data_IF_038871394840
#
_entry.id   IF_038871394840
#
_cell.length_a   1.000
_cell.length_b   1.000
_cell.length_c   1.000
_cell.angle_alpha   90.00
_cell.angle_beta   90.00
_cell.angle_gamma   90.00
#
_symmetry.space_group_name_H-M   'P 1'
#
loop_
_entity.id
_entity.type
_entity.pdbx_description
1 polymer ?
#
# COMPACT_ATOMS: atom_id res chain seq x y z
N UNK A 1 53.72 -0.77 24.70
CA UNK A 1 53.12 -0.81 23.11
C UNK A 1 52.04 -1.52 23.45
N UNK A 2 51.02 -0.87 23.78
CA UNK A 2 49.49 -1.39 23.55
C UNK A 2 48.31 -0.23 23.33
N UNK A 3 47.95 -0.02 22.31
CA UNK A 3 46.96 0.93 22.29
C UNK A 3 45.60 -0.16 22.23
N UNK A 4 44.74 0.43 23.09
CA UNK A 4 43.16 0.06 22.69
C UNK A 4 42.51 0.74 22.38
N UNK A 5 42.63 0.70 20.96
CA UNK A 5 41.13 1.17 20.03
C UNK A 5 39.99 -0.16 20.14
N UNK A 6 39.32 1.06 20.98
CA UNK A 6 37.71 0.03 21.67
C UNK A 6 36.29 0.53 20.28
N UNK A 7 36.43 0.03 19.31
CA UNK A 7 35.48 0.58 18.39
C UNK A 7 34.01 0.95 19.06
N UNK A 8 33.79 2.06 18.86
CA UNK A 8 32.31 2.31 18.67
C UNK A 8 31.39 2.22 18.26
N UNK A 9 30.68 1.16 18.24
CA UNK A 9 29.30 0.40 17.49
C UNK A 9 28.56 1.73 17.58
N UNK A 10 28.07 2.17 16.77
CA UNK A 10 27.11 3.41 16.74
C UNK A 10 26.06 2.45 15.87
N UNK A 11 25.46 1.65 16.85
CA UNK A 11 23.97 0.67 16.60
C UNK A 11 23.05 2.46 15.97
N UNK A 12 23.17 2.82 14.75
CA UNK A 12 21.18 3.28 14.56
C UNK A 12 20.25 2.15 14.41
N UNK A 13 19.84 2.24 15.56
CA UNK A 13 18.50 1.95 15.75
C UNK A 13 17.38 2.84 14.77
N UNK A 14 17.37 2.44 13.64
CA UNK A 14 15.98 2.81 12.82
C UNK A 14 15.08 1.82 13.31
N UNK A 15 14.28 2.48 14.72
CA UNK A 15 12.79 1.84 14.64
C UNK A 15 12.09 1.68 13.44
N UNK A 16 12.39 0.41 13.04
CA UNK A 16 11.24 -0.07 12.00
C UNK A 16 9.92 0.44 12.99
N UNK A 17 9.03 1.04 12.96
CA UNK A 17 7.17 1.11 13.31
C UNK A 17 6.62 -0.03 12.51
N UNK A 18 6.11 -0.84 13.46
CA UNK A 18 5.58 -2.17 12.47
C UNK A 18 4.34 -1.08 11.68
N UNK A 19 4.52 -1.11 10.64
CA UNK A 19 3.55 -0.42 9.56
C UNK A 19 2.39 -1.46 9.82
N UNK A 20 1.07 -0.71 9.84
CA UNK A 20 -0.43 -1.04 10.26
C UNK A 20 -0.98 0.22 9.16
N UNK A 21 -2.27 -0.80 8.88
CA UNK A 21 -3.60 -0.14 8.42
C UNK A 21 -3.85 1.24 9.25
N UNK A 22 -3.59 1.30 10.22
CA UNK A 22 -4.66 1.83 11.38
C UNK A 22 -3.44 3.48 11.02
N UNK A 23 -2.43 2.93 10.52
CA UNK A 23 -1.41 4.51 10.12
C UNK A 23 -1.76 5.40 9.37
N UNK A 24 -2.32 6.91 9.99
CA UNK A 24 -2.96 7.85 9.37
C UNK A 24 -1.66 7.74 8.07
N UNK A 25 -0.44 7.80 8.09
CA UNK A 25 0.31 8.46 7.23
C UNK A 25 0.71 6.93 5.60
N UNK A 26 0.47 5.94 6.39
CA UNK A 26 0.47 4.88 5.34
C UNK A 26 -1.09 4.95 4.54
N UNK A 27 -2.34 5.27 4.97
CA UNK A 27 -3.05 5.65 4.45
C UNK A 27 -3.44 6.59 3.35
N UNK A 28 -2.63 7.74 4.15
CA UNK A 28 -2.26 8.92 2.81
C UNK A 28 -1.58 8.47 1.74
N UNK A 29 -0.19 7.68 2.01
CA UNK A 29 0.36 7.28 1.15
C UNK A 29 -0.25 6.43 0.16
N UNK A 30 -1.08 5.36 0.79
CA UNK A 30 -1.66 4.55 -0.19
C UNK A 30 -3.01 4.88 -0.85
N UNK A 31 -3.74 6.44 -0.39
CA UNK A 31 -4.78 6.90 -1.18
C UNK A 31 -3.89 7.93 -2.60
N UNK A 32 -2.72 8.09 -2.19
CA UNK A 32 -1.98 9.10 -3.24
C UNK A 32 -1.43 8.35 -4.27
N UNK A 33 -1.08 7.13 -3.87
CA UNK A 33 -0.53 5.72 -5.22
C UNK A 33 -1.61 5.31 -5.94
N UNK A 34 -2.83 5.26 -5.24
CA UNK A 34 -4.09 4.89 -6.01
C UNK A 34 -4.37 5.63 -6.87
N UNK A 35 -4.76 7.06 -6.59
CA UNK A 35 -5.00 8.20 -7.25
C UNK A 35 -4.08 8.89 -8.38
N UNK A 36 -2.72 8.33 -8.34
CA UNK A 36 -1.66 8.40 -9.17
C UNK A 36 -2.03 7.70 -10.23
N UNK A 37 -2.23 6.17 -9.63
CA UNK A 37 -2.49 5.04 -10.93
C UNK A 37 -4.14 5.68 -11.47
N UNK A 38 -4.99 5.89 -11.15
CA UNK A 38 -6.23 6.51 -11.70
C UNK A 38 -6.30 6.86 -12.60
N UNK A 39 -5.52 7.87 -12.65
CA UNK A 39 -5.69 9.11 -13.16
C UNK A 39 -4.99 8.97 -14.85
N UNK A 40 -4.15 7.65 -14.58
CA UNK A 40 -3.49 7.13 -15.94
C UNK A 40 -4.44 6.14 -16.88
N UNK A 41 -5.42 5.31 -15.87
CA UNK A 41 -6.90 4.96 -16.89
C UNK A 41 -7.67 5.95 -17.31
N UNK A 42 -8.03 5.35 -18.59
CA UNK A 42 -8.94 5.68 -19.66
C UNK A 42 -10.32 5.46 -18.64
N UNK A 43 -10.57 5.05 -17.32
CA UNK A 43 -11.60 5.10 -16.72
C UNK A 43 -10.91 4.66 -15.33
N UNK A 44 -11.30 5.81 -14.65
CA UNK A 44 -10.77 5.54 -13.01
C UNK A 44 -12.09 4.92 -11.79
N UNK A 45 -11.68 4.09 -11.22
CA UNK A 45 -12.28 3.46 -10.22
C UNK A 45 -13.06 4.15 -9.26
N UNK A 46 -11.88 5.33 -9.04
CA UNK A 46 -12.16 6.31 -8.12
C UNK A 46 -13.25 7.54 -8.70
N UNK A 47 -13.37 7.35 -9.79
CA UNK A 47 -14.29 8.27 -10.78
C UNK A 47 -15.92 8.68 -9.75
N UNK A 48 -16.06 9.86 -9.15
CA UNK A 48 -17.21 10.41 -8.67
C UNK A 48 -17.21 10.01 -7.16
N UNK A 49 -15.75 9.62 -6.63
CA UNK A 49 -15.29 9.72 -5.53
C UNK A 49 -14.84 11.01 -4.60
N UNK A 50 -15.33 11.59 -3.68
CA UNK A 50 -14.97 12.35 -3.22
C UNK A 50 -13.31 12.27 -2.12
N UNK A 51 -12.50 13.59 -2.13
CA UNK A 51 -11.50 13.20 -1.36
C UNK A 51 -11.35 12.51 0.12
N UNK A 52 -12.61 12.66 0.41
CA UNK A 52 -12.51 12.31 1.81
C UNK A 52 -12.84 10.52 1.41
N UNK A 53 -14.33 10.47 0.74
CA UNK A 53 -14.27 8.68 0.42
C UNK A 53 -12.98 8.13 -0.14
N UNK A 54 -12.19 8.95 -1.01
CA UNK A 54 -11.25 7.79 -1.48
C UNK A 54 -10.14 7.63 -0.03
N UNK A 55 -9.82 8.25 0.68
CA UNK A 55 -9.32 8.46 1.46
C UNK A 55 -9.39 6.93 2.50
N UNK A 56 -10.94 7.24 3.51
CA UNK A 56 -12.10 5.99 3.87
C UNK A 56 -11.76 5.27 3.11
N UNK A 57 -11.47 4.71 2.23
CA UNK A 57 -11.59 3.53 0.78
C UNK A 57 -10.05 3.06 0.98
N UNK A 58 -9.23 4.33 0.95
CA UNK A 58 -7.69 3.44 1.32
C UNK A 58 -7.49 2.55 2.57
N UNK A 59 -8.14 3.17 3.93
CA UNK A 59 -8.32 2.77 5.14
C UNK A 59 -8.94 1.30 5.21
N UNK A 60 -9.89 1.45 4.19
CA UNK A 60 -11.15 -0.10 4.23
C UNK A 60 -9.96 -1.31 3.52
N UNK A 61 -9.38 -0.33 2.46
CA UNK A 61 -8.69 -1.63 1.72
C UNK A 61 -7.10 -1.97 2.48
N UNK A 62 -6.55 -1.52 3.12
CA UNK A 62 -5.52 -1.46 3.97
C UNK A 62 -5.83 -2.14 5.03
N UNK A 63 -6.98 -1.65 5.93
CA UNK A 63 -7.41 -2.67 7.46
C UNK A 63 -7.99 -4.27 7.14
N UNK A 64 -8.59 -4.17 5.68
CA UNK A 64 -9.24 -5.51 5.29
C UNK A 64 -7.84 -6.57 4.80
N UNK A 65 -7.01 -6.01 4.41
CA UNK A 65 -6.33 -6.73 3.86
C UNK A 65 -4.61 -7.37 4.48
N UNK A 66 -4.54 -6.30 5.32
CA UNK A 66 -3.67 -6.66 6.87
C UNK A 66 -4.86 -7.48 7.63
N UNK A 67 -5.74 -7.70 7.89
CA UNK A 67 -6.35 -8.69 8.27
C UNK A 67 -6.59 -10.09 7.88
N UNK A 68 -6.46 -9.84 6.32
CA UNK A 68 -6.55 -11.39 5.31
C UNK A 68 -4.91 -11.72 5.90
N UNK A 69 -4.12 -11.11 5.43
CA UNK A 69 -2.58 -11.07 4.70
C UNK A 69 -1.62 -10.91 5.94
N UNK A 70 -1.70 -9.84 7.01
CA UNK A 70 -0.96 -9.50 7.59
C UNK A 70 -0.16 -8.00 7.64
N UNK A 71 1.14 -8.00 7.59
CA UNK A 71 2.01 -6.96 7.54
C UNK A 71 2.68 -7.00 6.18
N UNK A 72 2.98 -8.20 6.24
CA UNK A 72 3.50 -8.96 4.71
C UNK A 72 3.05 -8.88 3.04
N UNK A 73 1.75 -8.82 3.55
CA UNK A 73 0.46 -8.71 2.44
C UNK A 73 -0.01 -7.63 2.44
N UNK A 74 0.63 -6.45 3.30
CA UNK A 74 0.24 -4.84 3.36
C UNK A 74 1.73 -4.45 2.37
N UNK A 75 2.57 -4.66 2.93
CA UNK A 75 4.02 -4.23 2.33
C UNK A 75 4.32 -4.70 0.91
N UNK A 76 3.83 -5.70 0.15
CA UNK A 76 3.29 -6.34 -1.24
C UNK A 76 2.38 -5.19 -1.73
N UNK A 77 1.11 -5.27 -0.92
CA UNK A 77 0.31 -4.01 -1.46
C UNK A 77 0.74 -3.12 -2.09
N UNK A 78 1.60 -2.52 -0.74
CA UNK A 78 2.17 -0.46 -1.12
C UNK A 78 3.09 -0.68 -1.98
N UNK A 79 3.79 -2.03 -2.32
CA UNK A 79 5.35 -2.17 -3.08
C UNK A 79 4.59 -2.31 -4.92
N UNK A 80 3.25 -3.44 -4.79
CA UNK A 80 2.73 -3.19 -5.67
C UNK A 80 1.95 -1.74 -6.76
N UNK A 81 1.20 -0.75 -5.70
CA UNK A 81 0.77 -0.17 -5.94
C UNK A 81 1.55 1.34 -6.40
N UNK A 82 3.19 1.38 -5.52
CA UNK A 82 4.61 2.39 -5.66
C UNK A 82 4.96 2.13 -7.10
N UNK A 83 4.53 0.90 -8.01
CA UNK A 83 5.06 0.05 -8.93
C UNK A 83 3.96 0.95 -10.02
N UNK A 84 2.74 0.73 -10.18
CA UNK A 84 1.53 1.13 -10.54
C UNK A 84 1.72 2.34 -10.78
N UNK A 85 1.96 3.30 -9.73
CA UNK A 85 1.84 4.68 -9.45
C UNK A 85 2.73 5.41 -9.98
N UNK A 86 4.12 4.70 -10.59
CA UNK A 86 5.10 5.19 -11.30
C UNK A 86 4.94 4.72 -12.31
N UNK A 87 4.40 3.81 -13.33
CA UNK A 87 3.61 3.79 -14.44
C UNK A 87 4.42 2.30 -15.08
N UNK A 88 5.14 1.17 -14.51
CA UNK A 88 5.08 0.25 -14.76
C UNK A 88 4.61 -0.17 -15.78
N UNK A 89 4.54 -1.17 -16.49
CA UNK A 89 4.15 -2.22 -17.46
C UNK A 89 3.70 -3.85 -16.81
N UNK A 90 2.06 -4.04 -17.03
CA UNK A 90 1.66 -5.16 -16.18
C UNK A 90 2.49 -6.23 -16.17
N UNK A 91 3.30 -6.36 -16.82
CA UNK A 91 4.64 -7.36 -16.95
C UNK A 91 5.66 -7.33 -15.95
N UNK A 92 5.45 -6.26 -15.10
CA UNK A 92 7.14 -5.79 -14.03
C UNK A 92 6.51 -7.40 -13.18
N UNK A 93 7.39 -7.75 -12.47
CA UNK A 93 7.34 -8.85 -11.75
C UNK A 93 6.63 -8.74 -10.34
N UNK A 94 6.72 -7.32 -10.18
CA UNK A 94 6.26 -6.94 -8.42
C UNK A 94 4.66 -7.09 -8.65
N UNK A 95 3.87 -6.73 -10.00
CA UNK A 95 3.06 -6.62 -9.96
C UNK A 95 2.23 -8.45 -10.15
N UNK A 96 3.08 -8.92 -11.23
CA UNK A 96 2.59 -10.55 -11.18
C UNK A 96 3.11 -11.09 -10.23
N UNK A 97 4.05 -11.21 -9.30
CA UNK A 97 4.06 -11.70 -7.90
C UNK A 97 2.99 -11.25 -6.90
N UNK A 98 2.39 -10.06 -7.13
CA UNK A 98 0.99 -9.69 -5.93
C UNK A 98 -0.15 -10.51 -6.68
N UNK A 99 -0.07 -10.28 -7.69
CA UNK A 99 -1.41 -11.02 -8.70
C UNK A 99 -1.55 -12.37 -8.17
N UNK A 100 -0.49 -12.91 -8.58
CA UNK A 100 -0.21 -14.75 -8.75
C UNK A 100 -0.64 -14.87 -7.06
N UNK A 101 -0.21 -14.21 -5.76
CA UNK A 101 -0.41 -14.67 -4.61
C UNK A 101 -1.92 -13.63 -3.81
N UNK A 102 -2.20 -12.87 -4.42
CA UNK A 102 -3.07 -11.83 -3.42
C UNK A 102 -4.09 -10.97 -4.41
N UNK A 103 -3.84 -11.29 -5.95
CA UNK A 103 -4.95 -10.44 -6.87
C UNK A 103 -6.50 -11.31 -6.66
N UNK A 104 -6.94 -12.04 -6.63
CA UNK A 104 -8.14 -12.28 -6.31
C UNK A 104 -9.51 -11.43 -4.57
N UNK A 105 -8.15 -11.78 -3.68
CA UNK A 105 -8.52 -11.05 -2.69
C UNK A 105 -8.96 -9.61 -2.78
N UNK A 106 -7.27 -9.09 -3.64
CA UNK A 106 -7.71 -7.64 -3.53
C UNK A 106 -8.52 -7.22 -4.44
N UNK A 107 -9.15 -7.73 -5.80
CA UNK A 107 -10.06 -7.73 -6.81
C UNK A 107 -11.08 -7.71 -5.67
N UNK A 108 -11.42 -8.48 -5.17
CA UNK A 108 -12.72 -8.47 -4.14
C UNK A 108 -12.56 -7.36 -2.71
N UNK A 109 -11.63 -7.37 -2.29
CA UNK A 109 -12.15 -6.33 -1.33
C UNK A 109 -11.93 -4.90 -1.27
N UNK A 110 -11.32 -4.61 -3.04
CA UNK A 110 -11.11 -3.15 -3.84
C UNK A 110 -13.00 -3.17 -4.10
N UNK A 111 -13.38 -3.77 -4.52
CA UNK A 111 -14.78 -3.78 -4.89
C UNK A 111 -15.49 -3.53 -3.77
N UNK A 112 -15.68 -4.15 -2.69
CA UNK A 112 -16.25 -4.30 -1.91
C UNK A 112 -16.31 -2.65 -0.45
N UNK A 113 -15.02 -1.86 -1.15
CA UNK A 113 -14.74 -0.76 -0.01
C UNK A 113 -14.91 -0.16 -1.60
N UNK A 114 -14.48 -0.22 -2.19
CA UNK A 114 -15.34 1.02 -3.79
C UNK A 114 -16.75 1.24 -3.19
N UNK A 115 -17.52 -0.08 -3.14
CA UNK A 115 -19.40 0.26 -3.22
C UNK A 115 -19.54 0.57 -1.76
N UNK A 116 -18.84 0.57 -0.85
CA UNK A 116 -19.15 1.15 0.72
C UNK A 116 -19.26 3.10 0.77
N UNK A 117 -18.15 2.85 -0.31
CA UNK A 117 -18.11 4.65 0.04
C UNK A 117 -18.75 5.17 -1.07
N UNK A 118 -19.71 4.65 -2.32
CA UNK A 118 -20.67 5.17 -3.17
C UNK A 118 -22.13 5.34 -2.41
N UNK A 119 -22.16 4.58 -1.75
CA UNK A 119 -23.94 4.61 -0.79
C UNK A 119 -23.62 5.80 0.36
N UNK A 120 -22.27 6.15 0.45
CA UNK A 120 -22.54 6.99 1.51
C UNK A 120 -22.49 8.39 1.33
#
# INVERSE_FOLDING_TARGET
MAVRLGAAIVACGLAVTPVSAADPAMVERFAALADAFSARLPRSPLEGLAPASRRDRADCILTNFETAHGASGLSALMSMMSVLASGAQFDDQTIVDFNARFGPDYDRIEMECTRAQRGS
#
